data_IF_165504781027
#
_entry.id   IF_165504781027
#
_cell.length_a   1.000
_cell.length_b   1.000
_cell.length_c   1.000
_cell.angle_alpha   90.00
_cell.angle_beta   90.00
_cell.angle_gamma   90.00
#
_symmetry.space_group_name_H-M   'P 1'
#
loop_
_entity.id
_entity.type
_entity.pdbx_description
1 polymer ?
#
# COMPACT_ATOMS: atom_id res chain seq x y z
N UNK A 1 33.25 7.32 -15.97
CA UNK A 1 34.56 7.47 -16.45
C UNK A 1 34.27 7.28 -17.93
N UNK A 2 33.22 6.20 -18.06
CA UNK A 2 33.24 7.13 -20.04
C UNK A 2 32.67 7.93 -20.14
N UNK A 3 31.46 8.76 -19.48
CA UNK A 3 30.96 9.67 -19.78
C UNK A 3 31.68 10.79 -19.16
N UNK A 4 32.66 10.95 -18.42
CA UNK A 4 33.19 12.11 -18.27
C UNK A 4 34.76 12.13 -19.35
N UNK A 5 34.95 11.22 -19.55
CA UNK A 5 35.79 10.78 -20.71
C UNK A 5 35.33 11.51 -22.37
N UNK A 6 34.01 11.28 -22.08
CA UNK A 6 33.67 12.47 -23.34
C UNK A 6 33.27 13.99 -23.10
N UNK A 7 32.91 14.23 -21.98
CA UNK A 7 33.26 15.48 -21.59
C UNK A 7 34.62 15.87 -21.70
N UNK A 8 35.87 15.16 -22.17
CA UNK A 8 37.37 15.96 -22.58
C UNK A 8 37.85 15.75 -21.66
N UNK A 9 37.44 14.86 -20.13
CA UNK A 9 38.37 14.37 -19.39
C UNK A 9 39.57 14.05 -19.35
N UNK A 10 40.94 14.05 -19.11
CA UNK A 10 41.93 13.17 -19.47
C UNK A 10 41.82 11.63 -18.94
N UNK A 11 42.36 10.41 -19.28
CA UNK A 11 42.13 9.30 -18.92
C UNK A 11 43.07 9.27 -17.89
N UNK A 12 44.12 9.81 -17.86
CA UNK A 12 45.38 10.11 -16.64
C UNK A 12 44.23 10.15 -15.61
N UNK A 13 44.24 12.15 -15.54
CA UNK A 13 43.37 12.13 -14.38
C UNK A 13 42.01 11.48 -13.68
N UNK A 14 41.68 10.94 -14.71
CA UNK A 14 40.00 9.88 -14.16
C UNK A 14 40.59 8.80 -13.26
N UNK A 15 42.05 8.33 -13.77
CA UNK A 15 42.89 7.14 -13.55
C UNK A 15 43.22 7.67 -11.65
N UNK A 16 43.64 8.82 -11.89
CA UNK A 16 44.11 9.30 -10.72
C UNK A 16 43.31 9.31 -9.24
N UNK A 17 41.64 9.97 -9.65
CA UNK A 17 40.80 10.15 -9.16
C UNK A 17 40.35 9.06 -8.72
N UNK A 18 40.22 7.89 -9.64
CA UNK A 18 38.98 6.71 -9.06
C UNK A 18 39.96 5.74 -8.36
N UNK A 19 41.03 6.47 -8.42
CA UNK A 19 42.65 4.83 -7.48
C UNK A 19 42.40 3.65 -8.60
N UNK A 20 41.43 3.78 -10.02
CA UNK A 20 41.94 2.49 -10.89
C UNK A 20 42.96 2.35 -11.92
N UNK A 21 43.65 1.23 -11.72
CA UNK A 21 44.57 0.85 -12.71
C UNK A 21 44.28 1.16 -14.33
N UNK A 22 45.15 1.15 -14.78
CA UNK A 22 44.56 1.47 -16.53
C UNK A 22 44.35 0.54 -17.02
N UNK A 23 45.12 -0.84 -16.73
CA UNK A 23 44.85 -2.63 -17.11
C UNK A 23 43.57 -2.78 -17.00
N UNK A 24 43.17 -2.55 -15.87
CA UNK A 24 41.51 -2.68 -15.48
C UNK A 24 40.52 -1.96 -15.56
N UNK A 25 40.73 -0.37 -16.37
CA UNK A 25 40.10 0.42 -17.33
C UNK A 25 40.13 -0.37 -18.90
N UNK A 26 41.18 -0.38 -18.83
CA UNK A 26 40.91 -1.28 -20.66
C UNK A 26 40.56 -2.47 -20.87
N UNK A 27 40.80 -3.38 -19.71
CA UNK A 27 40.10 -4.50 -19.48
C UNK A 27 38.23 -4.43 -19.33
N UNK A 28 37.92 -3.43 -18.92
CA UNK A 28 36.60 -3.50 -18.85
C UNK A 28 35.96 -2.65 -20.15
N UNK A 29 36.64 -2.29 -20.70
CA UNK A 29 36.40 -1.66 -21.65
C UNK A 29 35.95 -2.63 -23.13
N UNK A 30 37.36 -3.79 -22.97
CA UNK A 30 37.32 -4.51 -24.29
C UNK A 30 36.18 -5.62 -23.58
N UNK A 31 36.07 -6.29 -22.34
CA UNK A 31 34.99 -6.63 -21.79
C UNK A 31 34.02 -6.44 -20.88
N UNK A 32 33.03 -5.71 -21.59
CA UNK A 32 31.38 -5.34 -21.39
C UNK A 32 30.54 -6.13 -20.41
N UNK A 33 30.51 -5.55 -19.30
CA UNK A 33 29.70 -6.33 -18.54
C UNK A 33 28.22 -6.09 -18.97
N UNK A 34 27.54 -7.83 -19.50
CA UNK A 34 26.53 -7.57 -20.13
C UNK A 34 25.08 -7.56 -18.67
N UNK A 35 24.33 -7.24 -19.70
CA UNK A 35 23.26 -6.70 -18.92
C UNK A 35 22.54 -7.63 -17.88
N UNK A 36 22.17 -7.68 -16.65
CA UNK A 36 21.80 -8.24 -15.99
C UNK A 36 20.27 -9.12 -16.17
N UNK A 37 19.86 -10.25 -16.66
CA UNK A 37 18.59 -10.44 -17.48
C UNK A 37 17.86 -9.85 -17.95
N UNK A 38 18.60 -9.36 -19.39
CA UNK A 38 18.16 -8.34 -20.03
C UNK A 38 16.61 -8.59 -20.99
N UNK A 39 16.44 -9.87 -20.48
CA UNK A 39 15.16 -10.40 -21.28
C UNK A 39 13.66 -9.99 -20.27
N UNK A 40 14.45 -9.94 -18.72
CA UNK A 40 13.35 -9.88 -17.76
C UNK A 40 13.36 -7.58 -17.78
N UNK A 41 13.60 -7.02 -18.74
CA UNK A 41 13.93 -5.44 -18.14
C UNK A 41 12.59 -4.79 -18.02
N UNK A 42 12.06 -5.41 -19.45
CA UNK A 42 11.46 -3.96 -20.25
C UNK A 42 9.79 -4.61 -18.88
N UNK A 43 9.21 -5.76 -18.72
CA UNK A 43 8.59 -6.01 -18.14
C UNK A 43 8.69 -5.81 -16.70
N UNK A 44 10.19 -5.23 -15.67
CA UNK A 44 10.46 -5.05 -14.56
C UNK A 44 10.45 -3.89 -14.83
N UNK A 45 10.30 -2.75 -15.77
CA UNK A 45 10.51 -1.73 -15.52
C UNK A 45 8.84 -1.13 -16.16
N UNK A 46 7.95 -1.85 -16.67
CA UNK A 46 6.39 -1.96 -16.71
C UNK A 46 5.73 -2.00 -15.43
N UNK A 47 6.46 -3.14 -14.27
CA UNK A 47 5.95 -3.44 -13.11
C UNK A 47 5.92 -2.16 -12.36
N UNK A 48 7.17 -1.61 -12.92
CA UNK A 48 7.78 -0.18 -11.80
C UNK A 48 6.64 0.72 -12.25
N UNK A 49 6.52 1.02 -13.49
CA UNK A 49 5.52 2.13 -13.51
C UNK A 49 4.17 2.02 -13.73
N UNK A 50 3.98 1.11 -12.93
CA UNK A 50 1.91 0.49 -12.27
C UNK A 50 1.89 1.16 -11.22
N UNK A 51 2.45 1.74 -10.50
CA UNK A 51 2.28 2.98 -9.10
C UNK A 51 3.44 4.02 -9.87
N UNK A 52 2.55 5.47 -9.21
CA UNK A 52 3.49 6.85 -9.45
C UNK A 52 4.91 6.48 -8.74
N UNK A 53 5.34 6.22 -7.71
CA UNK A 53 6.55 5.83 -7.28
C UNK A 53 7.20 5.19 -7.15
N UNK A 54 6.89 4.01 -8.38
CA UNK A 54 7.41 2.93 -8.70
C UNK A 54 7.10 2.06 -7.26
N UNK A 55 7.68 0.52 -7.21
CA UNK A 55 7.56 0.00 -6.34
C UNK A 55 9.26 -0.88 -5.99
N UNK A 56 9.25 -1.09 -4.87
CA UNK A 56 10.04 -2.15 -4.25
C UNK A 56 10.34 -3.04 -5.28
N UNK A 57 12.05 -3.37 -5.60
CA UNK A 57 12.76 -4.62 -5.87
C UNK A 57 11.99 -6.13 -5.24
N UNK A 58 11.37 -6.25 -4.24
CA UNK A 58 10.93 -7.40 -4.36
C UNK A 58 9.43 -7.63 -4.55
N UNK A 59 8.57 -6.94 -5.04
CA UNK A 59 7.31 -6.27 -5.58
C UNK A 59 7.41 -6.94 -7.18
N UNK A 60 8.79 -6.42 -7.20
CA UNK A 60 8.52 -6.58 -8.90
C UNK A 60 9.53 -7.83 -9.08
N UNK A 61 9.84 -8.65 -8.06
CA UNK A 61 10.29 -10.25 -8.19
C UNK A 61 8.88 -10.83 -8.48
N UNK A 62 8.28 -10.74 -7.19
CA UNK A 62 6.95 -11.30 -6.93
C UNK A 62 6.16 -11.52 -8.09
N UNK A 63 5.84 -9.82 -8.70
CA UNK A 63 5.11 -10.44 -9.71
C UNK A 63 6.00 -10.78 -11.13
N UNK A 64 7.00 -10.85 -11.87
CA UNK A 64 7.67 -11.32 -12.58
C UNK A 64 7.93 -13.01 -12.14
N UNK A 65 7.84 -13.38 -11.15
CA UNK A 65 7.60 -14.77 -11.00
C UNK A 65 6.51 -15.37 -11.22
N UNK A 66 5.27 -14.35 -10.77
CA UNK A 66 3.44 -14.98 -10.76
C UNK A 66 3.33 -14.92 -12.23
N UNK A 67 3.37 -13.30 -13.35
CA UNK A 67 3.05 -13.11 -14.34
C UNK A 67 3.80 -13.63 -15.49
N UNK A 68 5.17 -14.36 -15.25
CA UNK A 68 5.95 -14.54 -16.33
C UNK A 68 6.43 -15.94 -16.13
N UNK A 69 6.40 -16.79 -14.90
CA UNK A 69 6.65 -17.91 -14.43
C UNK A 69 8.27 -17.63 -14.64
N UNK A 70 9.13 -16.54 -13.86
CA UNK A 70 9.82 -16.12 -13.98
C UNK A 70 11.21 -16.72 -12.82
N UNK A 71 11.97 -18.05 -13.00
CA UNK A 71 12.87 -18.20 -12.09
C UNK A 71 14.03 -16.81 -11.77
N UNK A 72 13.99 -16.20 -10.49
CA UNK A 72 14.57 -14.93 -10.70
C UNK A 72 14.83 -14.15 -8.93
N UNK A 73 16.02 -13.87 -8.58
CA UNK A 73 15.78 -13.66 -7.19
C UNK A 73 15.83 -12.33 -6.68
N UNK A 74 15.35 -12.11 -5.58
CA UNK A 74 15.37 -10.81 -4.96
C UNK A 74 16.31 -10.01 -5.84
N UNK A 75 18.01 -10.46 -4.97
CA UNK A 75 18.67 -9.74 -5.07
C UNK A 75 19.21 -9.35 -6.70
N UNK A 76 18.72 -10.49 -7.91
CA UNK A 76 19.12 -10.00 -8.96
C UNK A 76 18.15 -9.17 -9.96
N UNK A 77 16.68 -8.88 -9.34
CA UNK A 77 16.15 -7.99 -9.51
C UNK A 77 16.78 -6.43 -8.79
N UNK A 78 17.01 -6.56 -7.78
CA UNK A 78 17.85 -5.40 -7.50
C UNK A 78 18.79 -4.77 -7.57
N UNK A 79 19.69 -5.63 -8.38
CA UNK A 79 20.92 -5.23 -9.38
C UNK A 79 20.06 -4.61 -10.54
N UNK A 80 19.55 -5.60 -11.31
CA UNK A 80 18.76 -4.94 -12.62
C UNK A 80 18.13 -3.33 -12.64
N UNK A 81 17.48 -3.82 -11.22
CA UNK A 81 17.30 -1.84 -11.22
C UNK A 81 17.84 -1.11 -10.88
N UNK A 82 19.09 -1.52 -10.16
CA UNK A 82 20.26 -0.61 -10.38
C UNK A 82 20.58 -0.09 -11.72
N UNK A 83 20.95 -0.92 -12.16
CA UNK A 83 21.65 -0.92 -13.79
C UNK A 83 20.91 -0.78 -14.74
N UNK A 84 19.63 -0.33 -14.69
CA UNK A 84 18.18 0.90 -15.09
C UNK A 84 18.10 1.96 -14.72
N UNK A 85 18.80 2.07 -13.56
CA UNK A 85 18.93 3.83 -13.23
C UNK A 85 17.71 3.90 -12.18
N UNK A 86 16.50 2.53 -12.21
CA UNK A 86 15.23 2.93 -11.41
C UNK A 86 15.52 2.68 -10.17
N UNK A 87 14.84 3.95 -9.67
CA UNK A 87 15.06 3.48 -7.48
C UNK A 87 13.17 3.67 -7.66
N UNK A 88 13.29 3.03 -6.30
CA UNK A 88 11.77 3.26 -5.63
C UNK A 88 11.85 4.16 -4.83
N UNK A 89 10.95 5.14 -5.00
CA UNK A 89 10.83 6.03 -4.41
C UNK A 89 9.88 6.15 -3.19
N UNK A 90 9.43 5.30 -2.58
CA UNK A 90 8.82 4.61 -1.38
C UNK A 90 9.81 5.15 0.17
N UNK A 91 9.55 5.86 0.65
CA UNK A 91 10.74 6.25 2.00
C UNK A 91 10.79 4.94 2.73
N UNK A 92 12.08 4.91 2.98
CA UNK A 92 13.15 4.21 3.98
C UNK A 92 12.63 4.81 5.05
N UNK A 93 12.11 4.57 5.77
CA UNK A 93 11.67 5.05 7.66
C UNK A 93 11.85 6.43 7.93
N UNK A 94 11.19 6.84 7.91
CA UNK A 94 11.04 8.91 8.44
C UNK A 94 10.08 9.18 9.31
N UNK A 95 10.89 9.70 10.45
CA UNK A 95 9.99 10.28 11.27
C UNK A 95 8.37 9.88 11.51
N UNK A 96 8.03 9.45 12.45
CA UNK A 96 6.82 9.03 13.17
C UNK A 96 6.37 10.34 13.61
N UNK A 97 5.47 11.01 13.09
CA UNK A 97 4.19 11.74 13.51
C UNK A 97 4.18 11.22 15.05
N UNK A 98 3.54 12.07 15.95
CA UNK A 98 3.10 11.96 16.77
C UNK A 98 1.38 11.89 16.69
N UNK A 99 0.82 10.78 16.76
CA UNK A 99 -1.03 11.08 16.78
C UNK A 99 -1.26 11.69 17.47
N UNK A 100 -2.44 12.82 17.23
CA UNK A 100 -3.18 12.99 18.44
C UNK A 100 -4.16 12.71 18.17
N UNK A 101 -4.69 11.64 19.16
CA UNK A 101 -6.22 11.06 19.73
C UNK A 101 -7.26 12.24 19.97
N UNK A 102 -8.39 12.02 18.89
CA UNK A 102 -9.77 12.88 19.11
C UNK A 102 -10.44 13.04 20.87
N UNK A 103 -10.54 14.26 21.00
CA UNK A 103 -10.91 14.89 22.47
C UNK A 103 -12.08 15.09 22.32
N UNK A 104 -12.93 14.33 21.24
CA UNK A 104 -14.80 14.86 21.90
C UNK A 104 -15.65 14.17 23.10
N UNK A 105 -16.75 14.26 22.70
CA UNK A 105 -17.66 13.87 23.81
C UNK A 105 -17.57 12.46 23.26
N UNK A 106 -17.97 11.77 24.86
CA UNK A 106 -18.12 9.75 24.45
C UNK A 106 -19.29 9.39 24.76
N UNK A 107 -19.66 8.94 23.29
CA UNK A 107 -20.77 8.64 23.15
C UNK A 107 -20.55 6.63 23.46
N UNK A 108 -21.41 6.06 22.91
CA UNK A 108 -21.53 4.94 23.03
C UNK A 108 -20.30 3.91 22.88
N UNK A 109 -19.38 3.23 23.73
CA UNK A 109 -17.96 2.35 23.54
C UNK A 109 -18.47 1.39 23.54
N UNK A 110 -17.58 0.08 22.78
CA UNK A 110 -18.01 -1.10 22.74
C UNK A 110 -16.38 -1.35 23.05
N UNK A 111 -16.63 -2.63 23.42
CA UNK A 111 -15.40 -3.53 23.80
C UNK A 111 -14.17 -3.80 22.95
N UNK A 112 -12.77 -3.64 23.08
CA UNK A 112 -12.04 -4.00 22.70
C UNK A 112 -12.08 -5.78 21.89
N UNK A 113 -12.92 -5.82 21.71
CA UNK A 113 -12.98 -7.39 20.94
C UNK A 113 -11.22 -7.93 20.33
N UNK A 114 -10.82 -7.40 19.60
CA UNK A 114 -9.68 -7.75 18.95
C UNK A 114 -8.64 -7.67 19.34
N UNK A 115 -8.43 -7.07 20.52
CA UNK A 115 -7.21 -6.96 21.56
C UNK A 115 -5.91 -7.11 21.19
N UNK A 116 -5.84 -6.61 19.95
CA UNK A 116 -4.35 -6.56 18.97
C UNK A 116 -4.21 -7.90 18.18
N UNK A 117 -5.07 -8.96 18.06
CA UNK A 117 -5.19 -9.74 17.46
C UNK A 117 -5.54 -9.35 15.86
N UNK A 118 -4.89 -8.90 15.61
CA UNK A 118 -5.28 -8.91 13.92
C UNK A 118 -4.83 -9.98 12.83
N UNK A 119 -4.80 -10.73 13.20
CA UNK A 119 -4.88 -12.09 12.80
C UNK A 119 -5.82 -12.65 12.69
N UNK A 120 -7.04 -13.59 11.69
CA UNK A 120 -7.63 -14.08 11.21
C UNK A 120 -7.46 -15.27 10.42
N UNK A 121 -8.35 -16.43 10.64
CA UNK A 121 -7.55 -17.79 10.30
C UNK A 121 -8.64 -18.07 8.52
N UNK A 122 -9.74 -17.09 8.46
CA UNK A 122 -10.20 -16.88 7.09
C UNK A 122 -10.90 -15.51 6.83
N UNK A 123 -10.95 -15.13 5.18
CA UNK A 123 -11.52 -14.01 5.12
C UNK A 123 -13.15 -13.68 5.72
N UNK A 124 -13.32 -12.33 6.07
CA UNK A 124 -14.68 -11.59 6.00
C UNK A 124 -14.73 -12.36 7.62
N UNK A 125 -13.72 -12.73 8.67
CA UNK A 125 -13.36 -12.63 10.36
C UNK A 125 -13.47 -11.46 11.22
N UNK A 126 -12.60 -10.49 10.32
CA UNK A 126 -12.03 -9.15 11.52
C UNK A 126 -11.87 -8.49 9.95
N UNK A 127 -12.63 -7.24 9.96
CA UNK A 127 -12.68 -6.04 9.48
C UNK A 127 -12.05 -4.97 10.41
N UNK A 128 -11.23 -3.94 9.51
CA UNK A 128 -11.06 -2.76 10.40
C UNK A 128 -10.86 -1.53 9.51
N UNK A 129 -11.86 -0.01 10.09
CA UNK A 129 -11.96 0.62 9.30
C UNK A 129 -11.56 1.61 10.61
N UNK A 130 -11.10 3.07 9.30
CA UNK A 130 -10.63 4.43 10.10
C UNK A 130 -10.43 5.55 8.88
N UNK A 131 -10.66 6.62 9.11
CA UNK A 131 -10.62 7.82 8.43
C UNK A 131 -9.43 8.23 8.27
N UNK A 132 -9.04 8.46 6.57
CA UNK A 132 -7.50 9.27 6.45
C UNK A 132 -7.71 10.40 5.85
N UNK A 133 -7.40 11.71 6.30
CA UNK A 133 -7.35 13.00 5.42
C UNK A 133 -5.90 13.20 4.08
N UNK A 134 -6.52 13.66 2.75
CA UNK A 134 -5.67 14.12 1.74
C UNK A 134 -5.45 15.36 1.86
N UNK A 135 -4.83 16.39 1.14
CA UNK A 135 -4.85 17.32 0.99
C UNK A 135 -4.83 17.76 -0.90
N UNK A 136 -5.76 18.26 -1.46
CA UNK A 136 -6.39 17.45 -3.00
C UNK A 136 -6.48 19.81 -2.95
N UNK A 137 -6.16 19.93 -4.62
CA UNK A 137 -6.36 21.19 -5.08
C UNK A 137 -6.45 21.88 -3.56
N UNK A 138 -5.96 22.66 -2.66
CA UNK A 138 -6.48 23.30 -1.89
C UNK A 138 -7.21 23.20 -0.62
N UNK A 139 -7.71 22.22 -0.77
CA UNK A 139 -9.08 21.37 -0.32
C UNK A 139 -8.74 20.40 0.20
N UNK A 140 -9.68 19.85 1.52
CA UNK A 140 -9.86 18.29 2.08
C UNK A 140 -10.49 17.40 1.21
N UNK A 141 -9.82 16.14 1.09
CA UNK A 141 -10.93 14.79 0.54
C UNK A 141 -10.07 13.31 1.57
N UNK A 142 -11.14 13.01 2.00
CA UNK A 142 -11.77 12.35 3.38
C UNK A 142 -11.59 10.56 2.49
N UNK A 143 -10.86 9.54 2.89
CA UNK A 143 -10.98 8.56 2.79
C UNK A 143 -11.35 7.24 3.79
N UNK A 144 -12.17 6.84 3.70
CA UNK A 144 -12.99 5.41 4.89
C UNK A 144 -12.73 4.44 4.21
N UNK A 145 -11.85 3.46 4.14
CA UNK A 145 -12.00 1.93 3.54
C UNK A 145 -12.17 0.95 4.82
N UNK A 146 -12.62 -0.21 4.50
CA UNK A 146 -12.81 -1.61 4.99
C UNK A 146 -11.88 -2.48 4.72
N UNK A 147 -10.93 -2.74 4.97
CA UNK A 147 -9.49 -3.38 4.94
C UNK A 147 -10.20 -4.84 5.81
N UNK A 148 -9.80 -6.10 5.52
CA UNK A 148 -10.08 -7.24 5.71
C UNK A 148 -8.59 -7.71 6.25
N UNK A 149 -8.51 -8.26 7.54
CA UNK A 149 -7.39 -8.41 8.51
C UNK A 149 -6.60 -9.92 7.71
N UNK A 150 -7.50 -10.44 7.46
CA UNK A 150 -6.74 -12.02 6.82
C UNK A 150 -6.36 -11.66 5.51
N UNK A 151 -6.79 -11.02 4.48
CA UNK A 151 -7.16 -11.43 2.81
C UNK A 151 -5.91 -9.75 2.99
N UNK A 152 -6.03 -8.68 3.49
CA UNK A 152 -5.59 -7.34 3.46
C UNK A 152 -6.13 -6.53 1.51
N UNK A 153 -7.54 -7.21 1.82
CA UNK A 153 -8.44 -6.85 0.53
C UNK A 153 -8.59 -5.98 0.87
N UNK A 154 -9.12 -4.52 -0.12
CA UNK A 154 -10.14 -3.39 1.06
C UNK A 154 -11.47 -3.96 -0.09
N UNK A 155 -12.33 -4.25 1.02
CA UNK A 155 -13.57 -4.65 0.75
C UNK A 155 -14.28 -3.57 0.39
N UNK A 156 -14.76 -2.66 1.04
CA UNK A 156 -15.37 -1.50 0.97
C UNK A 156 -14.26 -0.05 0.96
N UNK A 157 -15.32 1.17 0.50
CA UNK A 157 -14.39 1.97 0.92
C UNK A 157 -15.56 3.43 0.56
N UNK A 158 -15.33 4.48 0.73
CA UNK A 158 -16.18 5.68 0.31
C UNK A 158 -14.87 6.94 0.34
N UNK A 159 -14.79 7.64 -0.54
CA UNK A 159 -14.09 8.99 -1.00
C UNK A 159 -15.21 9.91 -0.90
N UNK A 160 -14.64 11.24 -0.26
CA UNK A 160 -15.72 12.27 0.42
C UNK A 160 -14.64 13.66 0.95
N UNK A 161 -15.79 14.76 0.37
CA UNK A 161 -14.91 16.11 1.08
C UNK A 161 -15.16 16.08 2.16
N UNK A 162 -16.21 15.68 3.07
CA UNK A 162 -16.64 15.36 4.56
C UNK A 162 -16.79 14.55 5.36
N UNK A 163 -15.47 14.06 6.69
CA UNK A 163 -15.76 12.97 7.27
C UNK A 163 -16.94 12.88 8.14
N UNK A 164 -17.78 12.78 7.55
CA UNK A 164 -19.36 13.06 7.97
C UNK A 164 -19.96 11.34 8.07
N UNK A 165 -21.63 11.47 8.62
CA UNK A 165 -22.14 10.11 8.87
C UNK A 165 -22.31 9.56 7.62
N UNK A 166 -22.57 10.63 6.76
CA UNK A 166 -22.93 9.94 5.72
C UNK A 166 -22.23 9.45 4.31
N UNK A 167 -21.08 10.21 4.45
CA UNK A 167 -19.63 9.23 4.05
C UNK A 167 -19.57 7.30 4.69
N UNK A 168 -19.51 7.74 6.15
CA UNK A 168 -19.64 6.23 6.84
C UNK A 168 -20.83 5.37 6.28
N UNK A 169 -22.33 5.96 5.61
CA UNK A 169 -23.39 5.37 5.75
C UNK A 169 -23.14 4.63 4.22
N UNK A 170 -22.58 5.62 3.30
CA UNK A 170 -22.50 4.74 1.89
C UNK A 170 -21.03 3.90 1.96
N UNK A 171 -19.99 4.41 3.00
CA UNK A 171 -18.92 2.57 3.16
C UNK A 171 -19.81 1.52 3.69
N UNK A 172 -20.63 1.80 4.26
CA UNK A 172 -21.44 0.43 4.78
C UNK A 172 -22.38 -0.31 3.74
N UNK A 173 -23.31 1.21 2.79
CA UNK A 173 -23.74 0.32 1.80
C UNK A 173 -23.16 -0.78 0.93
N UNK A 174 -21.56 -0.17 0.40
CA UNK A 174 -21.39 -0.86 -0.23
C UNK A 174 -20.24 -2.34 0.43
N UNK A 175 -20.45 -2.02 1.74
CA UNK A 175 -19.47 -3.60 2.98
C UNK A 175 -20.85 -4.42 2.46
N UNK A 176 -22.07 -3.75 3.08
CA UNK A 176 -23.43 -4.80 2.71
C UNK A 176 -23.37 -5.44 1.90
N UNK A 177 -23.34 -4.89 0.55
CA UNK A 177 -23.48 -5.16 -0.92
C UNK A 177 -22.20 -6.43 -0.97
N UNK A 178 -20.99 -6.19 -0.61
CA UNK A 178 -20.15 -7.14 -0.97
C UNK A 178 -19.90 -8.41 0.27
N UNK A 179 -20.77 -8.02 1.48
CA UNK A 179 -20.45 -9.09 2.65
C UNK A 179 -21.09 -10.70 1.96
N UNK A 180 -20.27 -11.46 1.91
CA UNK A 180 -21.31 -12.85 1.78
C UNK A 180 -22.29 -12.95 2.43
N UNK A 181 -23.04 -13.99 1.74
CA UNK A 181 -24.39 -14.75 2.93
C UNK A 181 -23.33 -15.35 4.20
N UNK A 182 -24.38 -15.20 5.26
CA UNK A 182 -24.33 -15.79 6.44
C UNK A 182 -22.57 -15.52 7.23
N UNK A 183 -21.96 -14.18 6.37
CA UNK A 183 -20.93 -14.03 6.99
C UNK A 183 -20.98 -13.45 8.52
N UNK A 184 -20.39 -13.36 9.52
CA UNK A 184 -20.49 -12.33 10.95
C UNK A 184 -19.14 -11.72 11.38
N UNK A 185 -18.76 -10.74 10.51
CA UNK A 185 -17.33 -10.30 10.87
C UNK A 185 -17.66 -9.60 12.16
N UNK A 186 -16.34 -9.30 12.78
CA UNK A 186 -15.96 -7.91 13.95
C UNK A 186 -15.34 -6.60 13.56
N UNK A 187 -16.16 -5.98 13.08
CA UNK A 187 -15.87 -4.22 12.65
C UNK A 187 -15.02 -3.58 13.72
N UNK A 188 -14.16 -3.89 13.60
CA UNK A 188 -12.79 -2.73 14.45
C UNK A 188 -12.64 -1.75 13.66
N UNK A 189 -12.67 -0.68 14.84
CA UNK A 189 -12.40 0.85 14.58
C UNK A 189 -11.68 1.62 15.77
N UNK A 190 -11.44 2.80 15.76
CA UNK A 190 -10.87 3.79 16.58
C UNK A 190 -12.49 4.37 17.12
N UNK A 191 -12.01 5.47 18.63
CA UNK A 191 -13.42 5.82 19.43
C UNK A 191 -13.87 7.37 18.49
N UNK A 192 -13.81 7.54 17.29
CA UNK A 192 -14.28 8.58 16.68
C UNK A 192 -15.40 8.10 16.53
N UNK A 193 -15.93 9.67 16.88
CA UNK A 193 -17.67 9.93 17.18
C UNK A 193 -18.69 9.23 16.23
N UNK A 194 -18.61 8.95 14.75
CA UNK A 194 -18.92 8.50 13.54
C UNK A 194 -19.46 7.24 13.71
N UNK A 195 -18.47 6.48 14.60
CA UNK A 195 -18.23 4.59 15.10
C UNK A 195 -19.54 4.46 15.99
N UNK A 196 -19.48 5.52 16.80
CA UNK A 196 -20.29 5.59 18.11
C UNK A 196 -21.98 5.93 18.16
N UNK A 197 -22.07 6.61 16.65
CA UNK A 197 -23.37 7.08 16.94
C UNK A 197 -24.65 6.01 16.32
N UNK A 198 -25.66 6.22 17.07
CA UNK A 198 -26.75 4.80 16.93
C UNK A 198 -26.93 4.57 15.35
N UNK A 199 -27.39 5.96 14.68
CA UNK A 199 -27.59 5.64 13.48
C UNK A 199 -25.80 4.30 12.29
N UNK A 200 -25.04 4.40 12.55
CA UNK A 200 -23.77 3.16 12.44
C UNK A 200 -24.18 2.24 12.95
N UNK A 201 -23.75 2.23 14.53
CA UNK A 201 -24.10 0.83 15.30
C UNK A 201 -25.44 -0.02 15.01
N UNK A 202 -26.36 0.63 14.80
CA UNK A 202 -27.68 -0.44 14.47
C UNK A 202 -27.46 -1.17 12.80
N UNK A 203 -26.96 0.28 12.16
CA UNK A 203 -27.07 -0.40 10.88
C UNK A 203 -25.46 -2.23 11.07
N UNK A 204 -24.47 -2.40 11.70
CA UNK A 204 -23.76 -3.03 12.03
C UNK A 204 -24.41 -4.62 12.85
N UNK A 205 -25.44 -3.87 13.49
CA UNK A 205 -25.88 -4.93 14.58
C UNK A 205 -27.25 -5.62 13.06
N UNK A 206 -27.54 -4.82 12.48
CA UNK A 206 -28.72 -5.62 11.84
C UNK A 206 -28.47 -6.12 10.43
N UNK A 207 -27.13 -6.16 10.30
CA UNK A 207 -26.04 -6.68 9.51
C UNK A 207 -25.41 -8.14 10.26
N UNK A 208 -25.83 -8.46 10.86
CA UNK A 208 -25.18 -9.21 12.43
C UNK A 208 -23.02 -9.12 12.43
N UNK A 209 -23.11 -7.88 12.21
CA UNK A 209 -21.91 -7.76 12.23
C UNK A 209 -21.17 -7.26 13.33
N UNK A 210 -20.45 -7.78 14.50
CA UNK A 210 -20.03 -7.27 15.88
C UNK A 210 -18.90 -6.72 15.71
N UNK A 211 -19.12 -5.01 16.64
CA UNK A 211 -18.68 -3.66 16.58
C UNK A 211 -17.40 -4.46 17.69
N UNK A 212 -16.34 -3.67 17.60
CA UNK A 212 -15.04 -3.29 17.96
C UNK A 212 -14.23 -2.64 18.66
N UNK A 213 -13.92 -1.71 19.06
CA UNK A 213 -12.78 -0.78 19.62
C UNK A 213 -11.84 -0.51 19.82
N UNK A 214 -10.82 0.51 19.68
CA UNK A 214 -9.99 0.58 20.27
C UNK A 214 -9.92 1.49 21.32
N UNK A 215 -9.10 0.71 22.42
CA UNK A 215 -9.06 1.76 23.48
C UNK A 215 -8.17 3.19 23.60
N UNK A 216 -8.97 4.12 24.44
CA UNK A 216 -8.69 5.50 23.94
C UNK A 216 -6.92 5.96 24.21
N UNK A 217 -6.70 6.59 23.48
CA UNK A 217 -5.34 6.73 23.31
C UNK A 217 -3.87 5.63 22.78
N UNK A 218 -4.78 4.77 22.68
CA UNK A 218 -3.87 3.82 22.47
C UNK A 218 -3.90 3.44 20.65
N UNK A 219 -2.86 4.01 19.81
CA UNK A 219 -2.85 3.88 18.20
C UNK A 219 -2.17 2.55 18.20
N UNK A 220 -2.16 1.88 18.46
CA UNK A 220 -1.06 0.25 18.49
C UNK A 220 -2.65 -0.45 18.21
N UNK A 221 -3.80 -0.32 18.80
CA UNK A 221 -5.35 -1.04 18.68
C UNK A 221 -5.83 -1.04 16.87
N UNK A 222 -5.04 -0.08 16.46
CA UNK A 222 -5.94 0.18 14.90
C UNK A 222 -4.34 0.10 13.96
N UNK A 223 -3.23 -0.15 14.13
CA UNK A 223 -2.32 -0.57 13.50
C UNK A 223 -2.51 -1.10 12.36
N UNK A 224 -3.09 -1.79 11.94
CA UNK A 224 -3.68 -2.54 10.81
C UNK A 224 -3.93 -1.15 9.43
N UNK A 225 -4.76 -0.96 10.05
CA UNK A 225 -5.39 0.53 9.41
C UNK A 225 -4.85 1.60 9.59
N UNK A 226 -4.10 1.95 10.17
CA UNK A 226 -2.57 2.52 10.09
C UNK A 226 -1.61 2.06 9.21
N UNK A 227 -1.23 0.99 9.19
CA UNK A 227 -0.38 0.46 7.35
C UNK A 227 -0.67 0.44 6.39
N UNK A 228 -2.03 0.25 6.37
CA UNK A 228 -2.78 0.59 4.91
C UNK A 228 -2.42 2.23 4.85
N UNK A 229 -3.04 3.22 5.66
CA UNK A 229 -2.52 4.65 5.20
C UNK A 229 -1.34 5.06 5.01
N UNK A 230 -0.37 4.03 5.43
CA UNK A 230 1.00 4.65 5.40
C UNK A 230 1.57 3.87 3.58
N UNK A 231 1.26 2.88 3.45
CA UNK A 231 0.95 2.88 1.93
C UNK A 231 0.71 2.92 1.55
N UNK A 232 -0.48 3.66 1.34
CA UNK A 232 -1.58 4.71 0.35
C UNK A 232 -0.60 5.90 -0.29
N UNK A 233 -0.13 6.40 0.85
CA UNK A 233 0.65 7.91 1.32
C UNK A 233 1.83 7.26 -0.10
N UNK A 234 2.14 6.79 0.79
CA UNK A 234 3.78 6.81 0.17
C UNK A 234 3.89 6.02 -1.15
N UNK A 235 2.78 5.17 -1.86
CA UNK A 235 2.89 4.35 -3.18
C UNK A 235 2.09 5.46 -4.30
N UNK A 236 0.55 6.04 -3.93
CA UNK A 236 -0.16 7.03 -4.60
C UNK A 236 -0.27 8.48 -4.22
N UNK A 237 0.28 8.57 -2.60
CA UNK A 237 -0.33 10.05 -2.85
C UNK A 237 1.31 10.79 -2.93
N UNK A 238 2.15 10.74 -2.42
CA UNK A 238 3.00 11.44 -2.02
C UNK A 238 3.78 11.55 -3.54
N UNK A 239 4.53 12.82 -3.82
CA UNK A 239 4.79 13.90 -4.75
C UNK A 239 3.56 13.74 -5.94
N UNK A 240 2.69 13.84 -5.78
CA UNK A 240 1.17 13.88 -6.79
C UNK A 240 0.80 15.23 -6.76
N UNK A 241 0.32 15.79 -7.27
CA UNK A 241 -1.05 17.09 -7.19
C UNK A 241 -2.05 16.18 -7.53
N UNK A 242 -3.68 17.16 -7.98
CA UNK A 242 -4.49 17.14 -8.79
C UNK A 242 -5.10 18.46 -8.69
N UNK A 243 -5.90 18.51 -9.75
CA UNK A 243 -6.26 19.51 -9.89
C UNK A 243 -7.97 19.70 -9.40
N UNK A 244 -8.62 18.70 -9.10
CA UNK A 244 -10.06 18.54 -8.80
C UNK A 244 -9.73 17.48 -8.07
N UNK A 245 -11.08 17.30 -7.28
CA UNK A 245 -11.59 16.09 -6.21
C UNK A 245 -11.88 15.24 -7.46
N UNK A 246 -12.77 15.13 -8.06
CA UNK A 246 -13.18 14.19 -9.23
C UNK A 246 -11.92 13.20 -10.02
N UNK A 247 -10.70 14.11 -10.55
CA UNK A 247 -9.67 13.25 -10.55
C UNK A 247 -8.41 12.66 -9.00
N UNK A 248 -8.58 13.45 -8.22
CA UNK A 248 -7.86 12.44 -7.33
C UNK A 248 -8.90 11.24 -6.84
N UNK A 249 -10.14 11.48 -6.74
CA UNK A 249 -11.52 10.35 -6.54
C UNK A 249 -11.11 9.02 -7.46
N UNK A 250 -10.80 9.51 -8.72
CA UNK A 250 -11.11 8.42 -9.65
C UNK A 250 -9.45 7.58 -9.42
N UNK A 251 -8.58 8.55 -9.27
CA UNK A 251 -7.29 7.71 -9.50
C UNK A 251 -7.07 7.11 -8.15
N UNK A 252 -7.70 7.40 -7.24
CA UNK A 252 -7.59 6.60 -5.44
C UNK A 252 -8.23 5.52 -6.41
N UNK A 253 -9.74 5.44 -6.86
CA UNK A 253 -10.33 4.45 -6.72
C UNK A 253 -9.48 3.32 -8.28
N UNK A 254 -8.60 3.46 -8.75
CA UNK A 254 -7.96 2.99 -9.64
C UNK A 254 -6.76 2.53 -8.99
N UNK A 255 -6.18 3.38 -7.75
CA UNK A 255 -5.60 2.68 -7.18
C UNK A 255 -5.81 1.66 -6.15
N UNK A 256 -6.81 1.52 -5.75
CA UNK A 256 -7.54 0.85 -4.76
C UNK A 256 -7.64 -0.66 -5.74
N UNK A 257 -8.27 -0.68 -6.81
CA UNK A 257 -8.49 -1.85 -7.83
C UNK A 257 -7.02 -2.37 -8.01
N UNK A 258 -5.58 -1.42 -8.07
CA UNK A 258 -4.63 -1.96 -8.27
C UNK A 258 -4.13 -2.50 -6.88
N UNK A 259 -4.27 -1.97 -5.46
CA UNK A 259 -3.94 -2.54 -4.41
C UNK A 259 -4.58 -4.17 -4.40
N UNK A 260 -5.83 -4.48 -4.60
CA UNK A 260 -6.65 -5.65 -5.12
C UNK A 260 -6.28 -6.60 -5.82
N UNK A 261 -6.05 -6.46 -6.88
CA UNK A 261 -5.88 -7.16 -7.89
C UNK A 261 -4.42 -7.11 -8.22
N UNK A 262 -3.68 -6.68 -8.27
CA UNK A 262 -2.04 -6.09 -8.61
C UNK A 262 -0.81 -6.42 -7.69
N UNK A 263 -1.11 -5.49 -6.30
CA UNK A 263 0.07 -5.44 -5.39
C UNK A 263 0.10 -6.74 -4.66
N UNK A 264 0.98 -7.41 -5.52
CA UNK A 264 0.96 -8.60 -4.58
C UNK A 264 1.99 -8.23 -3.23
N UNK A 265 1.88 -9.15 -2.09
CA UNK A 265 2.20 -8.66 -0.88
C UNK A 265 3.07 -9.75 0.02
N UNK A 266 4.17 -10.04 0.12
CA UNK A 266 4.80 -10.73 1.55
C UNK A 266 4.42 -11.81 2.00
N UNK A 267 3.18 -11.16 3.11
CA UNK A 267 2.61 -11.51 3.93
C UNK A 267 1.53 -12.98 3.40
N UNK A 268 0.89 -12.07 2.20
CA UNK A 268 0.40 -13.65 1.18
C UNK A 268 0.73 -14.18 0.29
N UNK A 269 2.04 -15.01 0.81
CA UNK A 269 3.10 -15.62 0.00
C UNK A 269 3.55 -15.12 -1.38
N UNK A 270 3.39 -14.04 -1.32
CA UNK A 270 3.50 -13.20 -2.85
C UNK A 270 2.15 -13.05 -3.56
N UNK A 271 1.01 -13.39 -3.43
CA UNK A 271 -0.46 -12.95 -4.15
C UNK A 271 -0.82 -12.07 -3.56
N UNK A 272 -1.54 -11.57 -4.46
CA UNK A 272 -2.38 -10.12 -4.28
C UNK A 272 -3.49 -10.55 -3.53
N UNK A 273 -4.50 -9.66 -2.77
CA UNK A 273 -5.37 -9.48 -1.75
C UNK A 273 -6.55 -10.57 -2.90
N UNK A 274 -7.28 -10.26 -3.62
CA UNK A 274 -7.96 -10.94 -4.35
C UNK A 274 -7.60 -12.49 -4.67
N UNK A 275 -6.46 -12.69 -5.05
CA UNK A 275 -5.78 -14.15 -5.27
C UNK A 275 -5.95 -15.05 -3.65
N UNK A 276 -5.14 -13.95 -2.66
CA UNK A 276 -5.40 -15.04 -1.57
C UNK A 276 -6.78 -15.01 -1.00
N UNK A 277 -7.68 -14.07 -1.15
CA UNK A 277 -9.30 -14.68 -0.55
C UNK A 277 -9.55 -15.73 -1.26
N UNK A 278 -9.62 -15.95 -2.80
CA UNK A 278 -9.80 -16.92 -3.78
C UNK A 278 -9.59 -18.49 -3.10
N UNK A 279 -8.03 -18.16 -2.92
CA UNK A 279 -7.47 -19.82 -2.54
C UNK A 279 -8.06 -19.65 -0.88
N UNK A 280 -8.26 -19.18 -0.35
CA UNK A 280 -8.66 -19.23 1.15
C UNK A 280 -10.24 -19.43 1.06
N UNK A 281 -10.65 -19.12 0.44
CA UNK A 281 -12.09 -19.51 0.06
C UNK A 281 -12.56 -21.13 -0.45
N UNK A 282 -11.40 -21.26 -1.53
CA UNK A 282 -11.90 -22.47 -2.17
C UNK A 282 -11.22 -24.21 -1.05
N UNK A 283 -10.22 -23.88 -0.29
CA UNK A 283 -9.78 -24.66 0.91
C UNK A 283 -10.50 -25.13 1.76
#
# INVERSE_FOLDING_TARGET
MRALRAEGHSLRHLLECSGLRRSTYYYALAHPRRPTRPELRDAAAEIFSRTANGCGHRQIAMCLRAELGAVVADKTVLKMMREMGIRCGIRRRGSRRRYSSYRGLVGSTFENVIARDFGAEGPWQKLGTDVTEFKVAGAKAYWAPVLDFCTKEIVASDISTSPDLAQQHRMLDRLLEALPDGAAPTMHSDMGWQYQHESYTSRLEGAGITQSMSRKGNCIDNAATEQLFGHVKDEFYRGREWGSFGDFKRDLEGYIAHWNTRRRQVRLKGLTPEEFRDQALAA
#
